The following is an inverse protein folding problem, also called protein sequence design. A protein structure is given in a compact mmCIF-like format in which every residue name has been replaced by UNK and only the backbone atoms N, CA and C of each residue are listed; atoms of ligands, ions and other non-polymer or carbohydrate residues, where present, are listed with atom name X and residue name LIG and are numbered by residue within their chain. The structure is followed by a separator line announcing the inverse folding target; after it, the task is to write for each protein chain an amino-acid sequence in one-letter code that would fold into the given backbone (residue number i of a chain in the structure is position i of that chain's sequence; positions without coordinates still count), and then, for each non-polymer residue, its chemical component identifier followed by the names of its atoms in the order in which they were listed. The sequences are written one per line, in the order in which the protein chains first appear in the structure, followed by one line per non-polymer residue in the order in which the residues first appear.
data_IF_127540591114
#
_entry.id   IF_127540591114
#
_cell.length_a   1.000
_cell.length_b   1.000
_cell.length_c   1.000
_cell.angle_alpha   90.00
_cell.angle_beta   90.00
_cell.angle_gamma   90.00
#
_symmetry.space_group_name_H-M   'P 1'
#
loop_
_entity.id
_entity.type
_entity.pdbx_description
1 polymer ?
#
# COMPACT_ATOMS: atom_id res chain seq x y z
N UNK A 1 38.87 9.42 7.72
CA UNK A 1 38.79 8.18 8.27
C UNK A 1 37.58 7.74 8.06
N UNK A 2 36.80 8.12 6.86
CA UNK A 2 35.52 7.43 6.22
C UNK A 2 35.70 5.93 5.47
N UNK A 3 36.73 5.81 4.92
CA UNK A 3 37.11 4.43 4.15
C UNK A 3 36.99 2.97 5.05
N UNK A 4 37.47 3.57 6.48
CA UNK A 4 37.23 2.39 7.19
C UNK A 4 36.14 1.65 8.34
N UNK A 5 35.06 2.53 7.77
CA UNK A 5 33.34 2.41 8.58
C UNK A 5 33.03 1.42 7.53
N UNK A 6 32.74 1.79 6.00
CA UNK A 6 31.83 1.89 4.54
C UNK A 6 32.57 0.18 4.53
N UNK A 7 34.01 -0.21 5.18
CA UNK A 7 34.19 -1.26 4.45
C UNK A 7 33.70 -2.29 5.94
N UNK A 8 33.94 -1.62 7.37
CA UNK A 8 33.12 -2.70 8.22
C UNK A 8 31.47 -2.62 8.26
N UNK A 9 30.88 -2.23 7.87
CA UNK A 9 29.54 -2.05 7.54
C UNK A 9 29.08 -2.92 6.06
N UNK A 10 29.81 -3.10 5.26
CA UNK A 10 29.85 -3.95 3.76
C UNK A 10 30.34 -5.35 4.60
N UNK A 11 31.31 -5.79 5.68
CA UNK A 11 31.43 -6.61 5.92
C UNK A 11 30.46 -6.91 6.82
N UNK A 12 29.37 -6.86 7.01
CA UNK A 12 28.12 -6.81 8.39
C UNK A 12 27.18 -7.41 7.52
N UNK A 13 26.76 -6.41 6.03
CA UNK A 13 25.67 -6.26 5.40
C UNK A 13 25.75 -7.71 4.40
N UNK A 14 26.89 -8.26 3.74
CA UNK A 14 27.21 -9.11 2.45
C UNK A 14 26.73 -10.49 3.38
N UNK A 15 27.42 -10.75 4.31
CA UNK A 15 26.47 -12.08 5.60
C UNK A 15 25.28 -12.05 5.36
N UNK A 16 24.70 -11.23 5.66
CA UNK A 16 22.71 -10.87 5.54
C UNK A 16 22.39 -11.18 4.65
N UNK A 17 22.65 -10.08 3.65
CA UNK A 17 21.98 -10.47 1.93
C UNK A 17 22.19 -12.16 1.68
N UNK A 18 23.14 -12.71 1.70
CA UNK A 18 23.59 -13.77 1.07
C UNK A 18 22.33 -14.84 1.86
N UNK A 19 22.07 -14.93 3.22
CA UNK A 19 21.14 -15.10 4.01
C UNK A 19 19.79 -15.06 3.89
N UNK A 20 19.49 -14.14 3.29
CA UNK A 20 18.38 -13.33 3.43
C UNK A 20 18.00 -13.87 1.59
N UNK A 21 18.64 -13.94 0.77
CA UNK A 21 18.37 -13.97 -0.32
C UNK A 21 19.03 -15.67 -1.13
N UNK A 22 19.38 -16.72 -0.25
CA UNK A 22 20.01 -17.91 -0.04
C UNK A 22 20.80 -18.31 -1.17
N UNK A 23 21.34 -16.69 -1.51
CA UNK A 23 22.22 -17.15 -2.79
C UNK A 23 24.00 -16.63 -2.45
N UNK A 24 24.78 -16.95 -2.58
CA UNK A 24 26.41 -16.64 -2.65
C UNK A 24 27.08 -17.12 -4.00
N UNK A 25 28.18 -16.21 -4.42
CA UNK A 25 28.70 -14.62 -3.64
C UNK A 25 27.51 -13.74 -4.15
N UNK A 26 27.53 -12.49 -3.47
CA UNK A 26 26.98 -11.16 -4.01
C UNK A 26 27.79 -10.32 -3.93
N UNK A 27 27.59 -9.56 -5.36
CA UNK A 27 28.66 -8.20 -5.41
C UNK A 27 27.81 -7.16 -4.77
N UNK A 28 28.49 -5.94 -4.91
CA UNK A 28 28.73 -4.91 -3.27
C UNK A 28 27.37 -3.96 -4.39
N UNK A 29 27.35 -4.22 -5.97
CA UNK A 29 26.73 -3.50 -6.49
C UNK A 29 25.49 -4.30 -7.10
N UNK A 30 25.42 -5.32 -6.65
CA UNK A 30 24.18 -6.11 -6.88
C UNK A 30 22.91 -5.81 -7.08
N UNK A 31 21.80 -5.51 -7.19
CA UNK A 31 20.31 -5.60 -6.95
C UNK A 31 19.69 -6.04 -6.31
N UNK A 32 19.45 -5.97 -5.46
CA UNK A 32 18.46 -6.94 -4.27
C UNK A 32 17.37 -7.56 -5.28
N UNK A 33 16.41 -6.63 -5.69
CA UNK A 33 15.18 -6.94 -6.80
C UNK A 33 15.66 -8.03 -7.79
N UNK A 34 17.19 -7.51 -8.53
CA UNK A 34 17.75 -8.14 -9.76
C UNK A 34 18.35 -10.11 -9.56
N UNK A 35 18.29 -9.76 -7.48
CA UNK A 35 18.78 -11.29 -7.37
C UNK A 35 17.71 -12.18 -6.36
N UNK A 36 16.35 -11.15 -6.75
CA UNK A 36 15.14 -12.23 -6.56
C UNK A 36 14.18 -11.81 -5.14
N UNK A 37 14.85 -11.28 -4.43
CA UNK A 37 14.54 -9.60 -3.26
C UNK A 37 13.50 -9.46 -3.65
N UNK A 38 12.12 -9.65 -2.76
CA UNK A 38 10.98 -8.92 -2.83
C UNK A 38 10.43 -8.41 -1.37
N UNK A 39 9.67 -7.21 -1.14
CA UNK A 39 8.97 -7.06 -0.12
C UNK A 39 9.00 -8.00 0.98
N UNK A 40 8.89 -9.46 1.33
CA UNK A 40 8.74 -10.28 2.20
C UNK A 40 10.67 -10.52 2.97
N UNK A 41 11.60 -10.44 1.95
CA UNK A 41 12.93 -11.12 1.61
C UNK A 41 13.18 -9.54 2.53
N UNK A 42 12.64 -8.64 1.85
CA UNK A 42 13.18 -6.86 2.39
C UNK A 42 13.16 -6.52 3.59
N UNK A 43 11.59 -7.35 4.30
CA UNK A 43 11.68 -7.36 5.95
C UNK A 43 12.21 -7.66 6.79
N UNK A 44 12.80 -9.32 6.25
CA UNK A 44 13.49 -9.99 6.98
C UNK A 44 15.07 -9.05 6.75
N UNK A 45 15.26 -9.23 5.95
CA UNK A 45 16.49 -8.31 5.42
C UNK A 45 16.78 -7.07 6.70
N UNK A 46 15.78 -6.21 6.67
CA UNK A 46 15.96 -4.72 7.66
C UNK A 46 15.60 -5.06 9.31
N UNK A 47 14.93 -6.60 9.37
CA UNK A 47 15.31 -7.23 10.68
C UNK A 47 16.33 -7.48 11.05
N UNK A 48 17.02 -8.36 10.08
CA UNK A 48 18.47 -8.78 10.49
C UNK A 48 19.78 -7.82 10.81
N UNK A 49 19.22 -6.72 10.07
CA UNK A 49 20.13 -5.65 9.92
C UNK A 49 19.92 -4.91 11.02
N UNK A 50 18.83 -4.67 11.77
CA UNK A 50 18.28 -3.76 13.44
C UNK A 50 18.97 -4.69 14.23
N UNK A 51 18.76 -6.38 14.15
CA UNK A 51 19.38 -6.99 14.83
C UNK A 51 21.30 -6.61 15.32
N UNK A 52 21.93 -6.41 14.11
CA UNK A 52 23.11 -7.09 14.05
C UNK A 52 23.55 -5.71 14.35
N UNK A 53 23.08 -4.26 13.93
CA UNK A 53 23.23 -3.29 13.81
C UNK A 53 23.04 -2.30 14.80
N UNK A 54 21.82 -2.52 15.87
CA UNK A 54 20.91 -1.75 16.50
C UNK A 54 20.02 -0.78 15.84
N UNK A 55 20.35 -0.65 14.74
CA UNK A 55 19.57 0.35 13.40
C UNK A 55 18.97 0.36 13.09
N UNK A 56 17.27 0.12 13.30
CA UNK A 56 16.17 0.38 12.84
C UNK A 56 16.31 1.47 11.77
N UNK A 57 15.79 0.63 10.34
CA UNK A 57 15.54 1.22 8.98
C UNK A 57 14.18 0.36 8.79
N UNK A 58 13.45 1.56 8.17
CA UNK A 58 11.57 1.09 7.31
C UNK A 58 12.33 -0.12 6.07
N UNK A 59 11.69 -0.64 5.61
CA UNK A 59 12.36 -1.49 4.88
C UNK A 59 11.54 -1.46 3.29
N UNK A 60 11.30 0.18 2.99
CA UNK A 60 11.36 0.32 1.66
C UNK A 60 12.56 1.36 1.63
N UNK A 61 13.33 1.29 2.51
CA UNK A 61 14.82 1.98 2.31
C UNK A 61 15.47 1.17 1.20
N UNK A 62 15.28 -0.21 1.08
CA UNK A 62 15.39 -0.79 -0.21
C UNK A 62 15.43 -0.36 -1.48
N UNK A 63 14.53 0.35 -1.70
CA UNK A 63 14.45 1.18 -2.98
C UNK A 63 15.15 2.03 -3.19
N UNK A 64 15.74 2.96 -2.28
CA UNK A 64 16.54 3.73 -1.97
C UNK A 64 17.75 3.55 -2.53
N UNK A 65 18.09 2.13 -1.47
CA UNK A 65 19.57 1.55 -1.39
C UNK A 65 19.63 -0.03 -1.59
N UNK A 66 19.52 -0.10 -3.10
CA UNK A 66 18.84 -1.26 -3.24
C UNK A 66 20.31 -2.43 -3.26
N UNK A 67 21.49 -1.72 -3.21
CA UNK A 67 22.41 -2.47 -3.63
C UNK A 67 23.13 -2.46 -2.01
N UNK A 68 24.50 -3.59 -1.36
CA UNK A 68 25.00 -3.48 -0.50
C UNK A 68 25.84 -2.51 -0.44
N UNK A 69 26.43 -1.96 -1.53
CA UNK A 69 27.41 -0.43 -1.45
C UNK A 69 26.50 0.58 -0.82
N UNK A 70 25.57 0.91 -1.03
CA UNK A 70 24.27 1.94 -1.13
C UNK A 70 23.58 1.82 0.41
N UNK A 71 23.45 1.03 0.85
CA UNK A 71 22.95 0.46 2.07
C UNK A 71 23.93 0.75 2.96
N UNK A 72 25.21 0.29 3.17
CA UNK A 72 26.12 0.50 3.64
C UNK A 72 26.41 2.32 3.77
N UNK A 73 26.22 2.67 2.92
CA UNK A 73 26.29 3.89 2.89
C UNK A 73 25.18 4.81 3.39
N UNK A 74 24.06 4.39 3.32
CA UNK A 74 22.98 4.93 4.20
C UNK A 74 23.10 4.47 6.43
N UNK A 75 23.39 3.68 6.20
CA UNK A 75 23.68 3.13 7.62
C UNK A 75 24.74 3.59 8.01
N UNK A 76 25.82 4.47 7.69
CA UNK A 76 27.10 5.24 7.95
C UNK A 76 26.46 6.50 8.09
N UNK A 77 25.00 6.89 7.80
CA UNK A 77 25.08 8.44 8.41
C UNK A 77 24.62 8.77 9.84
N UNK A 78 24.90 9.60 10.35
CA UNK A 78 24.26 9.96 11.67
C UNK A 78 23.21 10.35 11.94
N UNK A 79 22.26 10.48 11.01
CA UNK A 79 20.46 10.71 10.83
C UNK A 79 20.35 10.64 9.63
N UNK A 80 19.18 9.56 9.37
CA UNK A 80 18.12 9.34 8.38
C UNK A 80 17.77 10.49 8.07
N UNK A 81 18.10 10.96 6.57
CA UNK A 81 17.31 12.20 5.89
C UNK A 81 15.52 11.51 5.51
N UNK A 82 15.02 12.66 5.84
CA UNK A 82 13.33 12.48 5.84
C UNK A 82 13.41 11.59 4.16
N UNK A 83 12.08 10.57 4.66
CA UNK A 83 12.32 9.92 2.98
C UNK A 83 11.66 11.13 1.84
N UNK A 84 11.73 10.68 0.71
CA UNK A 84 11.42 11.37 -0.50
C UNK A 84 9.29 11.04 -0.14
N UNK A 85 9.14 11.65 -0.41
CA UNK A 85 7.47 11.67 -1.01
C UNK A 85 6.88 10.78 -2.02
N UNK A 86 7.96 10.81 -3.33
CA UNK A 86 7.56 9.64 -4.35
C UNK A 86 8.81 8.86 -4.27
N UNK A 87 8.82 7.73 -4.33
CA UNK A 87 9.61 6.77 -4.83
C UNK A 87 9.35 5.63 -6.17
N UNK A 88 10.56 5.77 -6.88
CA UNK A 88 10.63 4.80 -8.40
C UNK A 88 10.10 3.27 -8.22
N UNK A 89 9.29 2.79 -8.42
CA UNK A 89 8.63 1.77 -8.59
C UNK A 89 9.56 0.64 -9.53
N UNK A 90 9.01 1.47 -11.00
CA UNK A 90 9.22 1.14 -12.24
C UNK A 90 9.63 2.14 -12.91
N UNK A 91 10.71 2.03 -13.54
CA UNK A 91 11.38 2.73 -14.93
C UNK A 91 10.31 3.01 -15.95
N UNK A 92 9.94 3.94 -17.31
CA UNK A 92 9.27 3.56 -17.98
C UNK A 92 10.03 4.64 -19.50
N UNK A 93 9.45 4.55 -20.54
CA UNK A 93 9.78 5.21 -21.73
C UNK A 93 8.94 6.52 -21.97
N UNK A 94 8.07 6.57 -21.41
CA UNK A 94 6.71 7.55 -21.24
C UNK A 94 7.23 8.72 -20.83
N UNK A 95 6.69 10.15 -20.57
CA UNK A 95 7.31 11.44 -19.87
C UNK A 95 6.33 11.20 -18.38
N UNK A 96 4.76 10.85 -19.30
CA UNK A 96 3.54 11.45 -18.14
C UNK A 96 3.69 10.13 -17.29
N UNK A 97 3.81 10.33 -15.69
CA UNK A 97 4.31 9.04 -14.95
C UNK A 97 2.51 8.60 -14.15
N UNK A 98 2.70 7.60 -13.77
CA UNK A 98 1.34 7.07 -12.74
C UNK A 98 2.12 7.37 -11.23
N UNK A 99 0.79 7.92 -10.57
CA UNK A 99 1.54 7.87 -9.26
C UNK A 99 0.35 7.30 -8.33
N UNK A 100 1.02 6.01 -7.36
CA UNK A 100 -0.03 4.82 -7.29
C UNK A 100 0.01 5.57 -5.40
N UNK A 101 -0.77 5.46 -4.50
CA UNK A 101 -1.09 6.07 -3.29
C UNK A 101 -0.77 4.66 -2.20
N UNK A 102 -0.20 4.78 -1.35
CA UNK A 102 -0.28 3.67 -0.34
C UNK A 102 -1.32 3.33 0.32
N UNK A 103 -1.83 2.44 1.03
CA UNK A 103 -3.01 2.06 2.03
C UNK A 103 -2.53 2.27 3.58
N UNK A 104 -3.63 1.92 4.77
CA UNK A 104 -3.30 2.63 6.14
C UNK A 104 -1.45 2.38 6.28
N UNK A 105 -0.94 1.61 5.73
CA UNK A 105 0.20 1.53 6.42
C UNK A 105 1.48 2.60 5.86
N UNK A 106 0.63 3.67 5.09
CA UNK A 106 2.06 4.45 4.51
C UNK A 106 2.94 3.79 3.83
N UNK A 107 2.74 2.37 3.69
CA UNK A 107 4.43 1.92 2.53
C UNK A 107 3.68 1.83 1.11
N UNK A 108 4.56 1.99 0.21
CA UNK A 108 4.66 1.50 -1.58
C UNK A 108 4.97 0.08 -1.20
N UNK A 109 5.59 -0.37 -0.63
CA UNK A 109 6.27 -2.10 -0.84
C UNK A 109 5.55 -2.80 -1.05
N UNK A 110 4.04 -2.68 -0.66
CA UNK A 110 2.84 -4.07 -1.01
C UNK A 110 2.41 -3.61 -2.24
N UNK A 111 2.63 -2.39 -3.19
CA UNK A 111 2.51 -2.49 -4.62
C UNK A 111 3.93 -3.53 -5.84
N UNK A 112 4.78 -3.74 -4.82
CA UNK A 112 5.88 -4.47 -6.08
C UNK A 112 5.70 -5.56 -6.84
N UNK A 113 4.80 -6.22 -6.66
CA UNK A 113 4.32 -7.22 -7.31
C UNK A 113 3.39 -7.12 -8.32
N UNK A 114 2.22 -5.98 -8.03
CA UNK A 114 1.57 -5.80 -9.07
C UNK A 114 2.10 -5.14 -10.06
N UNK A 115 2.91 -3.71 -9.66
CA UNK A 115 3.80 -2.73 -10.27
C UNK A 115 4.93 -3.59 -11.53
N UNK A 116 5.27 -4.62 -11.12
CA UNK A 116 6.33 -5.50 -11.74
C UNK A 116 5.50 -6.09 -12.83
N UNK A 117 4.29 -6.29 -12.76
CA UNK A 117 3.13 -6.88 -13.95
C UNK A 117 2.61 -5.79 -14.74
N UNK A 118 2.67 -4.53 -14.38
CA UNK A 118 1.76 -3.68 -14.94
C UNK A 118 2.22 -3.91 -16.48
N UNK A 119 1.91 -3.50 -17.40
CA UNK A 119 1.73 -3.44 -18.83
C UNK A 119 1.72 -2.13 -18.95
N UNK A 120 2.14 -1.27 -18.49
CA UNK A 120 2.60 0.16 -19.09
C UNK A 120 4.00 0.55 -19.40
N UNK A 121 4.54 1.80 -20.65
CA UNK A 121 4.91 2.45 -20.75
C UNK A 121 5.90 3.87 -20.31
N UNK A 122 4.53 3.91 -18.97
CA UNK A 122 4.79 5.03 -18.19
C UNK A 122 5.50 4.64 -16.60
N UNK A 123 6.67 5.73 -16.70
CA UNK A 123 6.78 5.30 -15.15
C UNK A 123 5.72 4.99 -14.16
N UNK A 124 6.26 4.59 -12.86
CA UNK A 124 5.53 4.63 -11.73
C UNK A 124 6.50 4.45 -10.49
N UNK A 125 5.40 5.80 -9.87
CA UNK A 125 5.58 6.25 -8.79
C UNK A 125 4.92 5.50 -7.44
N UNK A 126 5.89 5.00 -6.52
CA UNK A 126 4.43 5.39 -5.43
C UNK A 126 4.62 6.74 -3.93
N UNK A 127 3.89 6.91 -3.87
CA UNK A 127 3.39 8.08 -3.07
C UNK A 127 3.44 7.09 -1.85
N UNK A 128 4.77 7.94 -1.34
CA UNK A 128 4.81 7.26 0.73
C UNK A 128 4.40 7.83 1.43
N UNK A 129 3.88 7.69 2.56
CA UNK A 129 3.53 8.91 3.91
C UNK A 129 4.38 9.32 4.05
N UNK A 130 4.22 10.59 4.65
CA UNK A 130 5.28 11.29 5.97
C UNK A 130 5.40 10.70 7.01
N UNK A 131 6.31 10.66 7.37
CA UNK A 131 6.34 10.00 9.22
C UNK A 131 6.90 8.10 8.93
N UNK A 132 6.80 8.02 7.58
CA UNK A 132 6.84 6.41 7.58
C UNK A 132 8.30 6.32 7.98
N UNK A 133 9.93 6.71 7.97
CA UNK A 133 10.36 6.88 8.10
C UNK A 133 11.17 7.11 9.95
N UNK A 134 9.91 7.02 10.35
CA UNK A 134 9.45 7.52 12.40
C UNK A 134 10.39 8.74 12.88
N UNK A 135 10.62 9.85 11.37
CA UNK A 135 11.35 11.24 12.18
C UNK A 135 9.88 12.05 11.58
N UNK A 136 9.15 12.18 10.54
CA UNK A 136 8.25 13.31 11.06
C UNK A 136 6.87 12.47 11.50
N UNK A 137 6.07 13.33 12.10
CA UNK A 137 4.73 12.99 12.47
C UNK A 137 3.96 13.09 11.39
N UNK A 138 3.15 11.29 11.15
CA UNK A 138 2.28 11.16 10.09
C UNK A 138 1.15 12.29 10.26
N UNK A 139 0.48 12.44 8.79
CA UNK A 139 -0.64 13.55 8.60
C UNK A 139 -1.89 12.65 9.52
N UNK A 140 -2.74 13.25 9.77
CA UNK A 140 -4.10 12.34 10.72
C UNK A 140 -5.08 13.11 9.92
N UNK A 141 -5.09 13.75 8.59
CA UNK A 141 -6.15 14.60 7.65
C UNK A 141 -5.77 13.79 6.36
N UNK A 142 -6.94 13.75 5.13
CA UNK A 142 -7.05 13.07 4.05
C UNK A 142 -6.47 14.53 3.41
N UNK A 143 -6.97 15.46 3.48
CA UNK A 143 -6.46 16.68 3.01
C UNK A 143 -4.90 17.13 2.89
N UNK A 144 -4.87 16.82 4.18
CA UNK A 144 -3.22 17.17 4.49
C UNK A 144 -2.38 16.31 3.39
N UNK A 145 -2.89 15.30 3.86
CA UNK A 145 -1.99 14.17 2.66
C UNK A 145 -2.15 14.42 1.37
N UNK A 146 -3.10 14.54 1.05
CA UNK A 146 -3.50 15.15 -0.54
C UNK A 146 -2.55 16.32 -0.65
N UNK A 147 -2.36 17.22 -0.11
CA UNK A 147 -1.63 18.23 -0.57
C UNK A 147 -0.36 18.07 -0.80
N UNK A 148 0.32 17.27 0.47
CA UNK A 148 1.60 16.95 0.30
C UNK A 148 2.11 15.88 -0.60
N UNK A 149 0.97 15.07 -1.19
CA UNK A 149 1.30 14.38 -2.81
C UNK A 149 1.10 15.72 -3.94
N UNK A 150 0.29 16.32 -3.76
CA UNK A 150 0.18 17.03 -4.71
C UNK A 150 1.56 18.15 -5.03
N UNK A 151 1.90 18.45 -4.03
CA UNK A 151 3.06 19.29 -4.06
C UNK A 151 4.37 18.37 -4.57
N UNK A 152 4.24 17.38 -4.19
CA UNK A 152 5.31 16.05 -4.25
C UNK A 152 5.81 16.20 -6.31
N UNK A 153 3.98 15.65 -6.51
CA UNK A 153 4.16 15.45 -8.03
C UNK A 153 3.92 16.64 -9.01
N UNK A 154 3.99 17.44 -8.70
CA UNK A 154 3.93 19.24 -9.24
C UNK A 154 5.62 19.17 -9.78
N UNK A 155 6.50 18.70 -8.94
CA UNK A 155 7.84 18.50 -9.04
C UNK A 155 8.16 17.82 -10.11
N UNK A 156 7.79 16.93 -10.27
CA UNK A 156 8.02 15.77 -10.97
C UNK A 156 6.86 16.01 -12.49
N UNK A 157 5.71 16.57 -12.58
CA UNK A 157 4.90 16.78 -13.32
C UNK A 157 4.43 17.83 -13.05
N UNK A 158 4.47 19.09 -13.58
CA UNK A 158 4.16 20.00 -13.37
C UNK A 158 2.52 20.42 -14.19
N UNK A 159 1.95 19.89 -14.69
CA UNK A 159 0.64 19.78 -15.53
C UNK A 159 0.63 18.38 -15.62
N UNK A 160 -1.60 18.53 -15.98
CA UNK A 160 -1.96 17.02 -16.24
C UNK A 160 -1.63 16.79 -18.13
N UNK A 161 -1.92 15.48 -18.22
CA UNK A 161 -2.84 14.64 -17.78
C UNK A 161 -2.35 14.29 -16.19
N UNK A 162 -3.21 13.81 -15.30
CA UNK A 162 -2.30 13.16 -14.20
C UNK A 162 -2.90 11.59 -14.27
N UNK A 163 -2.24 10.23 -14.14
CA UNK A 163 -2.61 9.40 -13.87
C UNK A 163 -2.57 8.74 -12.65
N UNK A 164 -3.90 8.85 -11.53
CA UNK A 164 -3.50 8.53 -10.73
C UNK A 164 -4.24 7.12 -9.71
N UNK A 165 -3.85 6.77 -8.89
CA UNK A 165 -4.53 5.06 -8.16
C UNK A 165 -4.05 5.34 -6.80
N UNK A 166 -5.07 4.94 -5.99
CA UNK A 166 -4.90 4.86 -4.50
C UNK A 166 -5.87 3.05 -4.09
N UNK A 167 -5.25 2.97 -3.05
CA UNK A 167 -5.33 1.72 -2.23
C UNK A 167 -6.36 2.13 -0.79
N UNK A 168 -6.87 1.72 -0.96
CA UNK A 168 -7.44 1.85 0.54
C UNK A 168 -8.04 2.96 1.19
N UNK A 169 -7.23 3.27 2.16
CA UNK A 169 -6.93 4.73 2.46
C UNK A 169 -6.18 5.59 1.47
N UNK A 170 -5.60 4.96 0.72
CA UNK A 170 -4.90 5.85 -0.44
C UNK A 170 -5.93 6.39 -1.74
N UNK A 171 -6.78 5.69 -1.67
CA UNK A 171 -8.09 5.40 -2.53
C UNK A 171 -8.87 7.24 -2.46
N UNK A 172 -9.27 7.14 -1.09
CA UNK A 172 -9.69 8.82 -0.58
C UNK A 172 -8.42 9.97 -0.58
N UNK A 173 -7.48 9.58 -0.37
CA UNK A 173 -5.94 10.80 -0.43
C UNK A 173 -6.47 10.93 -2.20
N UNK A 174 -5.99 10.09 -2.92
CA UNK A 174 -6.01 10.45 -4.92
C UNK A 174 -7.37 10.98 -5.08
N UNK A 175 -8.95 10.12 -4.50
CA UNK A 175 -9.67 11.23 -4.74
C UNK A 175 -9.43 12.68 -4.20
N UNK A 176 -9.35 13.17 -3.13
CA UNK A 176 -8.92 14.46 -2.67
C UNK A 176 -8.21 15.23 -3.63
N UNK A 177 -6.66 14.55 -3.94
CA UNK A 177 -6.52 14.97 -5.14
C UNK A 177 -6.45 15.43 -6.25
N UNK A 178 -7.43 14.76 -7.33
CA UNK A 178 -8.23 14.91 -7.95
C UNK A 178 -9.15 15.88 -8.16
N UNK A 179 -10.12 15.89 -6.95
CA UNK A 179 -10.76 17.24 -6.73
C UNK A 179 -10.74 18.01 -6.80
N UNK A 180 -8.79 18.56 -5.95
CA UNK A 180 -8.32 19.37 -6.03
C UNK A 180 -7.61 19.81 -7.41
N UNK A 181 -7.01 19.28 -8.31
CA UNK A 181 -6.19 19.20 -9.68
C UNK A 181 -8.22 19.79 -10.41
N UNK A 182 -8.88 18.64 -10.13
CA UNK A 182 -10.12 19.12 -11.01
C UNK A 182 -10.85 21.03 -10.71
N UNK A 183 -10.67 21.06 -9.50
CA UNK A 183 -11.04 22.61 -9.32
C UNK A 183 -10.02 23.87 -9.68
N UNK A 184 -8.74 23.20 -10.28
CA UNK A 184 -7.31 24.07 -10.73
C UNK A 184 -8.09 23.73 -12.09
N UNK A 185 -8.70 23.02 -12.65
CA UNK A 185 -8.77 23.58 -14.30
C UNK A 185 -7.78 21.89 -14.72
N UNK A 186 -7.07 21.67 -14.14
CA UNK A 186 -6.38 20.63 -14.54
C UNK A 186 -6.65 18.93 -14.85
N UNK A 187 -6.71 18.28 -15.92
CA UNK A 187 -7.07 17.03 -16.36
C UNK A 187 -6.33 16.01 -15.34
N UNK A 188 -7.52 15.09 -15.20
CA UNK A 188 -7.01 13.61 -14.66
C UNK A 188 -7.62 13.14 -15.52
N UNK A 189 -6.71 12.27 -16.23
CA UNK A 189 -7.01 11.18 -17.18
C UNK A 189 -7.44 9.58 -16.45
N UNK A 190 -6.65 9.56 -15.35
CA UNK A 190 -6.78 8.20 -14.49
C UNK A 190 -7.57 8.50 -13.06
N UNK A 191 -8.17 7.80 -12.31
CA UNK A 191 -8.34 7.54 -11.10
C UNK A 191 -9.21 6.93 -10.62
N UNK A 192 -8.04 5.49 -10.35
CA UNK A 192 -8.48 4.14 -9.95
C UNK A 192 -8.60 4.20 -8.32
N UNK A 193 -9.18 3.88 -7.65
CA UNK A 193 -9.42 3.41 -6.57
C UNK A 193 -9.61 1.64 -6.18
N UNK A 194 -9.15 1.21 -5.05
CA UNK A 194 -9.28 -0.12 -5.06
C UNK A 194 -9.52 -0.12 -3.90
N UNK A 195 -10.14 -1.49 -3.88
CA UNK A 195 -10.93 -1.48 -2.30
C UNK A 195 -11.05 -0.29 -1.49
N UNK A 196 -11.04 1.21 -1.52
CA UNK A 196 -11.53 2.21 -1.06
C UNK A 196 -12.89 2.67 -0.37
N UNK A 197 -13.01 2.62 0.86
CA UNK A 197 -14.57 3.35 1.28
C UNK A 197 -14.26 4.30 2.02
N UNK A 198 -15.61 4.71 2.40
CA UNK A 198 -15.15 5.84 3.48
C UNK A 198 -15.53 5.60 4.79
N UNK A 199 -14.95 5.49 6.17
CA UNK A 199 -15.56 4.90 6.95
C UNK A 199 -16.94 4.65 7.38
N UNK A 200 -17.21 4.02 8.05
CA UNK A 200 -18.62 3.53 8.07
C UNK A 200 -19.47 4.54 9.00
N UNK A 201 -19.12 5.23 9.49
CA UNK A 201 -19.75 6.93 9.83
C UNK A 201 -20.80 7.75 9.10
N UNK A 202 -19.84 7.30 7.89
CA UNK A 202 -20.57 8.48 6.77
C UNK A 202 -21.39 7.33 5.79
N UNK A 203 -21.39 6.24 5.77
CA UNK A 203 -22.58 5.13 5.35
C UNK A 203 -23.78 5.89 5.71
N UNK A 204 -24.76 5.96 4.50
CA UNK A 204 -26.42 6.13 4.80
C UNK A 204 -26.61 4.74 5.97
N UNK A 205 -27.44 5.03 6.94
CA UNK A 205 -27.69 3.94 7.75
C UNK A 205 -28.57 2.57 7.21
N UNK A 206 -28.98 2.59 6.51
CA UNK A 206 -29.38 1.48 5.12
C UNK A 206 -28.04 0.24 4.90
N UNK A 207 -27.32 1.43 4.14
CA UNK A 207 -25.75 0.68 4.47
C UNK A 207 -24.87 0.17 5.86
N UNK A 208 -25.26 0.90 6.58
CA UNK A 208 -24.40 0.73 7.99
C UNK A 208 -25.38 -1.11 8.70
N UNK A 209 -26.65 -0.20 8.78
CA UNK A 209 -27.17 -2.00 9.00
C UNK A 209 -27.10 -3.14 8.16
N UNK A 210 -27.41 -3.31 6.64
CA UNK A 210 -26.52 -4.13 5.92
C UNK A 210 -24.97 -4.76 5.96
N UNK A 211 -24.29 -3.35 6.83
CA UNK A 211 -23.29 -4.22 6.70
C UNK A 211 -22.93 -5.29 7.89
N UNK A 212 -23.72 -4.43 8.96
CA UNK A 212 -23.77 -4.89 10.61
C UNK A 212 -24.66 -6.20 10.29
N UNK A 213 -25.60 -6.69 9.46
CA UNK A 213 -26.80 -7.86 9.38
C UNK A 213 -25.55 -8.53 8.58
N UNK A 214 -24.64 -8.45 8.04
CA UNK A 214 -23.51 -9.00 6.80
C UNK A 214 -22.95 -9.79 7.68
N UNK A 215 -21.93 -8.98 8.69
CA UNK A 215 -20.98 -9.69 9.12
C UNK A 215 -21.45 -10.76 10.79
N UNK A 216 -22.87 -10.44 11.22
CA UNK A 216 -23.70 -10.74 12.18
C UNK A 216 -23.57 -12.27 11.63
N UNK A 217 -24.19 -12.73 10.14
CA UNK A 217 -24.47 -13.68 9.32
C UNK A 217 -23.26 -14.28 9.10
N UNK A 218 -21.93 -13.83 8.94
CA UNK A 218 -20.77 -14.34 8.85
C UNK A 218 -20.50 -14.97 10.39
N UNK A 219 -20.22 -14.17 11.23
CA UNK A 219 -20.00 -14.42 12.59
C UNK A 219 -20.79 -15.85 12.91
N UNK A 220 -21.99 -16.21 13.00
CA UNK A 220 -22.96 -17.04 13.06
C UNK A 220 -22.73 -18.15 12.19
N UNK A 221 -22.48 -18.50 10.85
CA UNK A 221 -21.95 -19.31 10.21
C UNK A 221 -20.81 -19.43 10.69
N UNK A 222 -19.65 -19.06 10.65
CA UNK A 222 -18.90 -18.95 11.34
C UNK A 222 -18.77 -20.07 12.02
N UNK A 223 -19.53 -19.94 13.72
CA UNK A 223 -19.89 -20.54 14.91
C UNK A 223 -20.06 -21.62 14.09
N UNK A 224 -21.23 -21.92 13.52
CA UNK A 224 -22.15 -23.14 13.70
C UNK A 224 -21.27 -24.47 12.65
N UNK A 225 -20.06 -24.19 12.31
CA UNK A 225 -19.01 -24.54 11.20
C UNK A 225 -18.08 -25.29 12.07
N UNK A 226 -17.67 -24.32 13.28
CA UNK A 226 -16.55 -24.42 14.18
C UNK A 226 -16.88 -25.94 15.31
N UNK A 227 -16.02 -26.76 15.46
CA UNK A 227 -15.87 -27.64 16.65
C UNK A 227 -16.30 -26.62 18.02
N UNK A 228 -16.75 -27.54 19.00
CA UNK A 228 -16.91 -26.64 20.23
C UNK A 228 -16.06 -25.84 20.92
N UNK A 229 -15.02 -26.79 21.19
CA UNK A 229 -13.73 -26.23 21.88
C UNK A 229 -13.43 -24.46 21.07
N UNK A 230 -13.38 -24.78 19.80
CA UNK A 230 -13.20 -23.70 18.62
C UNK A 230 -14.04 -22.57 18.42
N UNK A 231 -14.96 -22.86 18.65
CA UNK A 231 -16.22 -21.93 18.75
C UNK A 231 -16.47 -21.14 20.42
N UNK A 232 -15.40 -21.93 21.31
CA UNK A 232 -15.31 -21.37 22.50
C UNK A 232 -14.62 -20.18 22.35
N UNK A 233 -13.22 -20.48 21.82
CA UNK A 233 -12.22 -19.82 21.62
C UNK A 233 -12.50 -18.60 20.68
N UNK A 234 -13.06 -18.73 19.97
CA UNK A 234 -13.81 -17.85 18.80
C UNK A 234 -14.59 -16.47 19.12
N UNK A 235 -15.65 -17.07 20.27
CA UNK A 235 -15.94 -16.30 21.48
C UNK A 235 -15.19 -15.12 22.11
N UNK A 236 -14.43 -16.05 22.84
CA UNK A 236 -13.92 -15.64 24.26
C UNK A 236 -12.21 -14.36 23.29
N UNK A 237 -12.02 -15.14 22.43
CA UNK A 237 -10.70 -13.92 21.61
C UNK A 237 -11.05 -13.09 20.54
N UNK A 238 -12.05 -12.09 20.59
CA UNK A 238 -12.22 -11.35 19.28
C UNK A 238 -11.01 -10.97 18.71
N UNK A 239 -10.02 -10.12 19.46
CA UNK A 239 -8.83 -10.39 18.35
C UNK A 239 -8.54 -11.41 17.18
N UNK A 240 -8.84 -12.83 17.54
CA UNK A 240 -8.48 -13.70 16.82
C UNK A 240 -9.36 -14.05 15.52
N UNK A 241 -10.49 -13.28 16.38
CA UNK A 241 -11.58 -13.51 14.92
C UNK A 241 -11.02 -12.82 13.43
N UNK A 242 -10.12 -12.01 13.44
CA UNK A 242 -9.26 -11.62 13.05
C UNK A 242 -8.99 -12.60 11.57
N UNK A 243 -7.99 -13.66 11.99
CA UNK A 243 -7.41 -14.29 11.59
C UNK A 243 -8.78 -15.77 10.63
N UNK A 244 -9.88 -15.98 11.54
CA UNK A 244 -10.71 -16.81 10.98
C UNK A 244 -11.53 -15.98 9.62
N UNK A 245 -11.72 -14.87 9.30
CA UNK A 245 -12.52 -14.11 8.59
C UNK A 245 -10.73 -14.18 7.26
N UNK A 246 -10.00 -14.43 7.62
CA UNK A 246 -8.99 -14.48 6.08
C UNK A 246 -8.98 -16.13 5.80
N UNK A 247 -9.65 -16.74 6.81
CA UNK A 247 -9.18 -18.37 6.25
C UNK A 247 -10.52 -18.32 5.46
N UNK A 248 -11.30 -17.82 5.16
CA UNK A 248 -12.51 -18.13 4.26
C UNK A 248 -12.03 -18.28 2.52
N UNK A 249 -10.94 -17.72 2.10
CA UNK A 249 -10.78 -16.93 0.70
C UNK A 249 -9.43 -17.71 0.54
N UNK A 250 -8.63 -18.21 0.78
CA UNK A 250 -7.47 -18.89 -0.09
C UNK A 250 -6.92 -19.84 1.07
N UNK A 251 -6.98 -21.09 0.66
CA UNK A 251 -5.72 -22.52 1.07
C UNK A 251 -4.32 -22.17 0.48
N UNK A 252 -3.57 -21.21 0.87
CA UNK A 252 -2.37 -21.09 1.19
C UNK A 252 -1.95 -20.97 2.35
N UNK A 253 -1.29 -21.83 3.27
CA UNK A 253 -1.02 -21.47 4.34
C UNK A 253 0.35 -21.24 4.02
N UNK A 254 0.74 -20.25 3.76
CA UNK A 254 2.39 -19.58 3.77
C UNK A 254 2.33 -19.05 5.23
N UNK A 255 3.08 -19.97 5.99
CA UNK A 255 3.86 -19.38 7.21
C UNK A 255 3.56 -17.71 7.32
N UNK A 256 2.84 -17.29 7.97
CA UNK A 256 2.87 -15.86 8.15
C UNK A 256 3.81 -16.02 9.38
N UNK A 257 5.10 -15.09 9.78
CA UNK A 257 5.44 -15.23 10.85
C UNK A 257 4.45 -14.91 12.45
N UNK A 258 4.85 -15.97 12.93
CA UNK A 258 4.12 -14.90 14.58
C UNK A 258 4.20 -13.50 14.64
N UNK A 259 3.44 -12.83 15.27
CA UNK A 259 2.40 -12.11 15.32
C UNK A 259 3.57 -10.95 16.23
N UNK A 260 4.60 -11.34 16.50
CA UNK A 260 6.20 -11.25 16.99
C UNK A 260 6.91 -9.77 16.34
N UNK A 261 6.60 -9.43 14.95
CA UNK A 261 6.69 -8.47 14.65
C UNK A 261 6.42 -7.32 15.80
N UNK A 262 6.87 -7.02 16.19
CA UNK A 262 7.06 -5.21 17.12
C UNK A 262 7.11 -4.17 15.80
N UNK A 263 5.64 -4.18 15.92
CA UNK A 263 5.13 -3.04 14.99
C UNK A 263 6.13 -1.65 15.61
N UNK A 264 7.24 -1.34 14.84
CA UNK A 264 7.75 -0.18 15.28
C UNK A 264 6.88 0.73 15.61
N UNK A 265 7.23 1.97 16.39
CA UNK A 265 6.31 2.49 17.27
C UNK A 265 6.07 4.00 15.94
N UNK A 266 6.92 3.94 15.01
CA UNK A 266 6.53 4.40 13.43
C UNK A 266 4.94 3.98 12.74
N UNK A 267 5.32 3.00 12.71
CA UNK A 267 4.11 2.27 11.78
C UNK A 267 2.69 1.90 13.02
N UNK A 268 3.09 2.05 13.77
CA UNK A 268 1.72 2.31 14.56
C UNK A 268 0.96 3.74 14.57
N UNK A 269 2.11 4.58 14.90
CA UNK A 269 1.96 6.18 14.73
C UNK A 269 1.15 6.34 13.47
N UNK A 270 1.79 5.73 12.34
CA UNK A 270 1.22 5.95 11.03
C UNK A 270 -0.33 4.99 11.15
N UNK A 271 -0.70 4.25 11.16
CA UNK A 271 -1.68 3.44 11.64
C UNK A 271 -2.89 3.89 12.16
N UNK A 272 -2.42 4.45 13.59
CA UNK A 272 -3.55 5.42 14.10
C UNK A 272 -3.72 6.69 13.57
N UNK A 273 -2.94 7.66 12.88
CA UNK A 273 -3.05 8.83 11.86
C UNK A 273 -3.60 8.45 10.92
N UNK A 274 -3.34 7.24 10.24
CA UNK A 274 -4.69 7.16 8.84
C UNK A 274 -5.81 6.69 9.29
N UNK A 275 -5.83 5.89 10.78
CA UNK A 275 -7.62 6.38 10.77
C UNK A 275 -8.07 7.45 11.35
N UNK A 276 -7.42 7.79 11.82
CA UNK A 276 -8.20 9.12 12.17
C UNK A 276 -8.67 9.97 11.26
N UNK A 277 -7.35 10.16 10.37
CA UNK A 277 -7.76 10.62 8.58
C UNK A 277 -8.85 9.96 7.87
N UNK A 278 -9.01 8.61 7.99
CA UNK A 278 -10.35 8.03 7.53
C UNK A 278 -11.35 8.19 7.95
N UNK A 279 -11.51 8.22 9.75
CA UNK A 279 -12.65 8.45 10.65
C UNK A 279 -13.55 10.15 9.95
N UNK A 280 -12.18 10.96 9.90
CA UNK A 280 -12.88 12.74 10.00
C UNK A 280 -13.16 13.16 8.47
N UNK A 281 -12.58 12.17 7.37
CA UNK A 281 -12.60 12.59 6.03
C UNK A 281 -14.05 12.29 5.49
N UNK A 282 -14.92 13.38 4.42
CA UNK A 282 -16.00 12.92 4.02
C UNK A 282 -16.02 13.50 2.47
N UNK A 283 -15.76 12.10 1.59
CA UNK A 283 -15.82 12.61 0.14
C UNK A 283 -17.11 13.20 -0.51
N UNK A 284 -16.43 14.24 -1.29
CA UNK A 284 -16.76 15.61 -1.67
C UNK A 284 -17.33 14.79 -3.26
N UNK A 285 -19.04 15.48 -4.05
CA UNK A 285 -18.48 15.42 -5.47
C UNK A 285 -17.47 15.31 -6.18
N UNK A 286 -17.29 14.24 -6.93
CA UNK A 286 -16.04 14.52 -8.04
C UNK A 286 -16.85 14.64 -9.77
N UNK A 287 -16.13 15.64 -10.26
CA UNK A 287 -17.04 15.53 -11.99
C UNK A 287 -15.77 15.38 -12.56
N UNK A 288 -15.59 13.73 -12.53
CA UNK A 288 -14.65 13.32 -13.58
C UNK A 288 -15.43 11.74 -13.26
N UNK A 289 -14.33 10.86 -13.41
CA UNK A 289 -14.77 9.29 -13.65
C UNK A 289 -13.98 8.89 -12.46
N UNK A 290 -14.44 7.54 -11.99
CA UNK A 290 -13.59 6.91 -10.65
C UNK A 290 -14.24 5.74 -11.56
N UNK A 291 -12.66 4.93 -11.68
CA UNK A 291 -12.56 3.37 -11.74
C UNK A 291 -12.56 2.99 -10.56
N UNK A 292 -13.56 2.12 -10.02
CA UNK A 292 -12.92 1.09 -9.09
C UNK A 292 -12.78 -0.33 -8.66
N UNK A 293 -11.64 -0.72 -8.20
CA UNK A 293 -11.93 -2.12 -8.47
C UNK A 293 -12.19 -3.13 -6.95
N UNK A 294 -12.70 -3.46 -6.96
CA UNK A 294 -12.93 -4.45 -5.63
C UNK A 294 -12.73 -5.30 -5.20
N UNK A 295 -12.44 -6.55 -4.24
CA UNK A 295 -12.60 -7.56 -3.76
C UNK A 295 -13.74 -8.08 -4.33
N UNK A 296 -13.18 -9.35 -4.29
CA UNK A 296 -14.35 -10.54 -4.39
C UNK A 296 -14.92 -10.98 -2.93
N UNK A 297 -14.06 -11.18 -2.31
CA UNK A 297 -14.55 -11.14 -0.66
C UNK A 297 -14.52 -9.98 0.26
N UNK A 298 -15.58 -9.42 0.15
CA UNK A 298 -15.73 -7.97 0.83
C UNK A 298 -16.69 -8.24 2.43
N UNK A 299 -16.07 -8.87 3.24
CA UNK A 299 -16.88 -8.69 4.88
C UNK A 299 -16.72 -7.56 5.27
N UNK A 300 -15.59 -6.51 5.39
CA UNK A 300 -15.05 -5.27 6.16
C UNK A 300 -16.20 -4.04 5.36
N UNK A 301 -16.51 -4.36 4.49
CA UNK A 301 -17.15 -3.41 3.23
C UNK A 301 -18.21 -3.37 2.68
N UNK A 302 -19.09 -2.53 2.45
CA UNK A 302 -20.24 -3.00 1.68
C UNK A 302 -20.20 -3.29 0.64
N UNK A 303 -20.98 -4.33 0.51
CA UNK A 303 -21.03 -4.96 -1.14
C UNK A 303 -21.46 -4.72 -1.81
N UNK A 304 -21.71 -3.30 -1.91
CA UNK A 304 -22.10 -2.48 -3.21
C UNK A 304 -21.59 -1.11 -3.32
N UNK A 305 -20.07 -0.63 -4.04
CA UNK A 305 -19.32 0.55 -3.80
C UNK A 305 -20.49 1.26 -5.04
N UNK A 306 -21.30 1.04 -6.03
CA UNK A 306 -22.08 1.77 -6.92
C UNK A 306 -23.19 2.73 -5.82
N UNK A 307 -23.48 1.79 -4.53
CA UNK A 307 -24.52 2.53 -3.86
C UNK A 307 -23.81 3.55 -2.66
N UNK A 308 -22.89 3.69 -2.67
CA UNK A 308 -21.61 4.96 -1.98
C UNK A 308 -20.88 5.57 -3.62
N UNK A 309 -20.28 5.88 -4.56
CA UNK A 309 -19.67 6.04 -5.07
C UNK A 309 -20.22 6.74 -6.06
N UNK A 310 -21.60 6.13 -6.60
CA UNK A 310 -22.56 6.22 -7.63
C UNK A 310 -23.08 7.60 -7.97
N UNK A 311 -23.39 8.52 -6.45
CA UNK A 311 -23.96 9.73 -6.39
C UNK A 311 -22.44 10.47 -6.01
N UNK A 312 -21.13 10.26 -5.85
CA UNK A 312 -20.05 11.41 -5.49
C UNK A 312 -19.14 10.92 -6.75
N UNK A 313 -19.63 10.57 -8.07
CA UNK A 313 -18.90 10.81 -9.06
C UNK A 313 -19.49 10.96 -10.30
N UNK A 314 -19.39 11.81 -11.33
CA UNK A 314 -19.60 12.34 -12.91
C UNK A 314 -20.15 10.76 -13.55
N UNK A 315 -19.10 10.04 -13.63
CA UNK A 315 -19.16 8.47 -13.85
C UNK A 315 -18.64 7.71 -12.84
N UNK A 316 -18.49 5.86 -13.08
CA UNK A 316 -18.37 5.45 -11.59
C UNK A 316 -18.57 4.20 -12.64
N UNK A 317 -17.38 3.13 -12.48
CA UNK A 317 -17.25 2.28 -13.08
C UNK A 317 -16.71 1.28 -11.90
N UNK A 318 -17.14 -0.52 -12.08
CA UNK A 318 -16.49 -1.29 -10.87
C UNK A 318 -16.29 -1.89 -11.81
N UNK A 319 -14.61 -2.96 -11.39
CA UNK A 319 -14.49 -4.13 -11.81
C UNK A 319 -14.39 -5.01 -10.55
N UNK A 320 -13.83 -6.22 -10.70
CA UNK A 320 -14.09 -7.13 -9.21
C UNK A 320 -12.69 -7.88 -10.13
N UNK A 321 -12.11 -8.03 -8.30
CA UNK A 321 -10.63 -8.80 -8.38
C UNK A 321 -11.00 -9.97 -7.06
N UNK A 322 -10.85 -11.25 -8.11
CA UNK A 322 -10.28 -12.55 -6.82
C UNK A 322 -9.79 -11.90 -5.43
N UNK A 323 -10.29 -12.37 -4.05
CA UNK A 323 -9.75 -12.34 -3.44
C UNK A 323 -10.38 -11.35 -2.09
N UNK A 324 -9.51 -10.95 -0.94
CA UNK A 324 -9.84 -10.00 -0.24
C UNK A 324 -9.29 -8.52 -0.01
N UNK A 325 -9.54 -7.89 0.71
CA UNK A 325 -9.13 -6.61 0.97
C UNK A 325 -7.80 -6.61 0.91
N UNK A 326 -7.06 -7.35 1.23
CA UNK A 326 -5.88 -7.78 1.47
C UNK A 326 -5.15 -8.55 0.12
N UNK A 327 -5.63 -9.64 -0.23
CA UNK A 327 -5.21 -10.51 -1.09
C UNK A 327 -5.58 -9.72 -2.54
N UNK A 328 -5.72 -8.79 -2.73
CA UNK A 328 -6.40 -8.33 -4.44
C UNK A 328 -4.84 -7.68 -4.50
N UNK A 329 -3.75 -7.33 -3.65
CA UNK A 329 -2.45 -6.67 -3.68
C UNK A 329 -1.59 -7.95 -3.59
N UNK A 330 -1.62 -8.87 -2.61
CA UNK A 330 -0.79 -9.68 -1.75
C UNK A 330 -0.69 -11.40 -2.90
N UNK A 331 -2.34 -11.93 -2.71
CA UNK A 331 -2.32 -13.26 -3.47
C UNK A 331 -2.56 -12.75 -5.05
N UNK A 332 -3.73 -12.19 -5.71
CA UNK A 332 -4.18 -11.90 -6.87
C UNK A 332 -3.82 -10.89 -7.94
N UNK A 333 -2.57 -10.63 -7.25
CA UNK A 333 -1.46 -9.08 -7.93
C UNK A 333 -1.76 -9.18 -9.35
N UNK A 334 -1.38 -10.69 -10.01
CA UNK A 334 -1.43 -10.65 -11.50
C UNK A 334 -3.18 -10.03 -11.58
N UNK A 335 -3.80 -10.59 -11.40
CA UNK A 335 -5.68 -10.19 -12.11
C UNK A 335 -5.64 -8.62 -11.84
N UNK A 336 -4.78 -8.07 -11.09
CA UNK A 336 -4.92 -6.59 -10.07
C UNK A 336 -4.15 -5.78 -11.53
N UNK A 337 -3.13 -6.42 -11.69
CA UNK A 337 -1.95 -5.68 -12.56
C UNK A 337 -2.57 -5.67 -13.77
N UNK A 338 -3.18 -6.40 -14.61
CA UNK A 338 -3.54 -6.75 -15.83
C UNK A 338 -5.05 -5.99 -15.74
N UNK A 339 -5.88 -5.67 -14.57
CA UNK A 339 -6.85 -4.72 -15.02
C UNK A 339 -6.56 -3.42 -14.44
N UNK A 340 -5.46 -3.24 -13.67
CA UNK A 340 -4.46 -1.88 -14.00
C UNK A 340 -3.65 -1.01 -15.55
N UNK A 341 -3.12 -2.44 -16.02
CA UNK A 341 -2.16 -1.80 -17.32
C UNK A 341 -3.65 -1.56 -18.23
N UNK A 342 -5.00 -2.28 -17.90
CA UNK A 342 -5.83 -1.70 -19.47
C UNK A 342 -6.57 -0.91 -18.91
N UNK A 343 -6.65 -0.59 -17.48
CA UNK A 343 -6.99 0.81 -17.21
C UNK A 343 -5.92 2.29 -17.47
N UNK A 344 -5.17 1.83 -17.63
CA UNK A 344 -3.47 2.77 -17.98
C UNK A 344 -4.00 3.15 -19.43
N UNK A 345 -3.86 1.89 -20.35
CA UNK A 345 -4.49 1.50 -22.03
C UNK A 345 -5.68 2.61 -22.64
N UNK A 346 -6.11 2.63 -21.89
CA UNK A 346 -7.69 2.80 -22.32
C UNK A 346 -7.48 4.56 -21.83
N UNK A 347 -6.94 5.63 -20.80
CA UNK A 347 -7.12 6.76 -20.21
C UNK A 347 -5.77 6.98 -20.83
N UNK A 348 -4.94 6.94 -21.80
CA UNK A 348 -4.14 7.49 -22.68
C UNK A 348 -4.58 7.26 -24.04
N UNK A 349 -5.17 6.44 -24.74
CA UNK A 349 -5.60 6.52 -25.97
C UNK A 349 -6.01 7.61 -25.83
N UNK A 350 -5.94 8.33 -27.31
CA UNK A 350 -6.88 9.91 -27.96
C UNK A 350 -8.71 8.72 -28.11
N UNK A 351 -8.93 9.86 -27.54
CA UNK A 351 -10.38 10.09 -27.92
C UNK A 351 -10.57 10.71 -28.91
#
# INVERSE_FOLDING_TARGET
MGNNLTSSMIEVLTPIWEQVLQRSPIGLEDNFFDLGGDSFLAVSLFNEIARVSGRELPPVMIYQASTIAALAAVLEQPTLQSFPALVLLKAGTEETPVFITHGMGGNVMDFYQVVKLIQSPHPIHGMQAKGIDGVDEPFDKVEEMAQFFLDAIKKVQPCGPYLLIGYSLGGLVTLEMAQRLAERGERVALLAMLESYPHRNHLRYAQRMRLVARLAKHHLTTLLQLPPGEALSYILHPAERLVYVSRDGSGGTRNRPPASISYNDAMKRMRDSGYRALKDYRPRFYCGKIRFVRAAISLRFPDNPVSIWGNLAKEFEVETVPGDHTGIITNHFETLAAVLSRFLQEAISPK
#
